data_IF_296926243444
#
_entry.id   IF_296926243444
#
_cell.length_a   1.000
_cell.length_b   1.000
_cell.length_c   1.000
_cell.angle_alpha   90.00
_cell.angle_beta   90.00
_cell.angle_gamma   90.00
#
_symmetry.space_group_name_H-M   'P 1'
#
loop_
_entity.id
_entity.type
_entity.pdbx_description
1 polymer ?
#
# COMPACT_ATOMS: atom_id res chain seq x y z
N UNK A 1 -18.04 3.67 -21.19
CA UNK A 1 -17.23 4.31 -20.54
C UNK A 1 -17.26 4.14 -19.06
N UNK A 2 -16.37 4.18 -18.45
CA UNK A 2 -16.07 4.22 -16.81
C UNK A 2 -16.00 5.82 -16.55
N UNK A 3 -16.72 6.08 -15.66
CA UNK A 3 -16.98 7.62 -15.31
C UNK A 3 -16.18 7.59 -13.77
N UNK A 4 -15.51 9.13 -14.28
CA UNK A 4 -14.42 9.54 -12.98
C UNK A 4 -15.32 9.39 -11.53
N UNK A 5 -14.68 8.70 -10.59
CA UNK A 5 -15.74 8.40 -9.54
C UNK A 5 -14.88 9.36 -8.07
N UNK A 6 -15.84 9.97 -7.64
CA UNK A 6 -15.58 11.19 -6.70
C UNK A 6 -15.68 10.39 -5.32
N UNK A 7 -14.27 10.47 -4.69
CA UNK A 7 -14.24 9.88 -3.15
C UNK A 7 -15.11 10.68 -2.54
N UNK A 8 -15.70 9.80 -1.52
CA UNK A 8 -16.32 10.43 -0.15
C UNK A 8 -15.43 11.64 0.65
N UNK A 9 -16.24 12.22 0.95
CA UNK A 9 -15.34 13.68 1.71
C UNK A 9 -14.80 12.81 3.23
N UNK A 10 -14.89 11.98 3.42
CA UNK A 10 -14.01 11.06 4.72
C UNK A 10 -12.71 10.48 3.93
N UNK A 11 -12.95 9.72 3.05
CA UNK A 11 -11.73 9.15 2.27
C UNK A 11 -10.68 10.08 1.00
N UNK A 12 -11.61 11.44 0.86
CA UNK A 12 -10.49 12.82 0.36
C UNK A 12 -9.73 12.88 1.63
N UNK A 13 -10.64 13.75 2.74
CA UNK A 13 -9.80 14.15 3.74
C UNK A 13 -8.47 13.63 4.34
N UNK A 14 -9.14 11.97 4.77
CA UNK A 14 -8.28 11.24 5.21
C UNK A 14 -6.51 11.05 4.59
N UNK A 15 -6.59 11.06 3.33
CA UNK A 15 -5.50 10.72 2.21
C UNK A 15 -5.10 12.10 2.25
N UNK A 16 -5.82 13.25 1.53
CA UNK A 16 -5.09 14.35 1.88
C UNK A 16 -4.33 14.84 3.47
N UNK A 17 -5.08 14.41 4.28
CA UNK A 17 -4.35 15.03 5.65
C UNK A 17 -3.22 13.57 5.33
N UNK A 18 -2.76 12.61 5.05
CA UNK A 18 -1.69 11.63 5.04
C UNK A 18 -0.46 11.81 3.99
N UNK A 19 -1.21 12.30 2.67
CA UNK A 19 -0.22 13.00 1.96
C UNK A 19 0.34 14.37 2.57
N UNK A 20 -0.09 15.50 2.92
CA UNK A 20 0.38 16.34 4.10
C UNK A 20 1.33 16.22 4.82
N UNK A 21 0.81 15.34 5.83
CA UNK A 21 1.12 15.06 7.30
C UNK A 21 2.58 14.50 7.10
N UNK A 22 2.72 13.46 5.47
CA UNK A 22 4.23 13.10 5.40
C UNK A 22 4.98 13.42 3.90
N UNK A 23 4.20 14.77 3.64
CA UNK A 23 5.18 15.59 2.30
C UNK A 23 4.88 14.43 1.20
N UNK A 24 4.40 13.57 1.14
CA UNK A 24 4.05 12.60 -0.11
C UNK A 24 3.96 12.64 -1.57
N UNK A 25 3.14 14.07 -2.07
CA UNK A 25 3.17 14.41 -3.50
C UNK A 25 3.65 15.56 -3.78
N UNK A 26 4.83 16.18 -4.85
CA UNK A 26 4.99 17.34 -4.88
C UNK A 26 5.00 17.69 -6.47
N UNK A 27 5.05 19.39 -6.52
CA UNK A 27 4.49 19.53 -7.84
C UNK A 27 5.36 18.66 -8.81
N UNK A 28 5.47 18.73 -10.08
CA UNK A 28 5.94 17.75 -11.10
C UNK A 28 5.83 16.46 -11.17
N UNK A 29 5.41 15.64 -9.78
CA UNK A 29 5.50 14.18 -9.42
C UNK A 29 5.29 13.37 -10.66
N UNK A 30 5.70 12.41 -10.89
CA UNK A 30 5.42 11.33 -11.86
C UNK A 30 5.07 10.36 -10.85
N UNK A 31 3.51 9.79 -10.46
CA UNK A 31 3.38 8.96 -9.85
C UNK A 31 3.01 7.69 -10.06
N UNK A 32 3.86 6.59 -9.83
CA UNK A 32 3.18 5.06 -10.54
C UNK A 32 2.79 4.20 -9.65
N UNK A 33 0.94 3.89 -9.75
CA UNK A 33 0.38 3.49 -9.19
C UNK A 33 0.81 1.89 -9.10
N UNK A 34 1.14 1.27 -7.92
CA UNK A 34 1.12 -0.09 -7.80
C UNK A 34 -0.68 -0.85 -7.77
N UNK A 35 -1.48 -1.60 -8.89
CA UNK A 35 -2.79 -1.84 -8.95
C UNK A 35 -2.46 -3.13 -8.90
N UNK A 36 -3.16 -3.96 -7.98
CA UNK A 36 -3.13 -5.13 -7.98
C UNK A 36 -4.32 -5.32 -8.55
N UNK A 37 -5.58 -4.98 -8.72
CA UNK A 37 -7.01 -5.01 -9.22
C UNK A 37 -8.02 -5.41 -7.59
N UNK A 38 -7.21 -5.46 -6.58
CA UNK A 38 -7.83 -5.25 -5.17
C UNK A 38 -8.00 -4.05 -5.19
N UNK A 39 -9.76 -4.42 -4.35
CA UNK A 39 -10.62 -2.49 -3.75
C UNK A 39 -9.87 -1.53 -3.58
N UNK A 40 -8.48 -1.69 -2.54
CA UNK A 40 -8.02 -0.75 -1.77
C UNK A 40 -6.81 0.36 -3.07
N UNK A 41 -6.39 -0.75 -4.17
CA UNK A 41 -5.41 -0.15 -5.06
C UNK A 41 -6.43 0.70 -6.06
N UNK A 42 -7.41 0.11 -6.24
CA UNK A 42 -8.56 0.70 -6.88
C UNK A 42 -9.40 2.11 -6.76
N UNK A 43 -9.41 1.34 -5.43
CA UNK A 43 -9.56 2.90 -4.24
C UNK A 43 -8.91 3.86 -4.56
N UNK A 44 -7.62 4.07 -4.13
CA UNK A 44 -6.57 4.57 -4.86
C UNK A 44 -6.36 5.20 -5.48
N UNK A 45 -7.06 4.73 -7.01
CA UNK A 45 -6.62 5.06 -8.79
C UNK A 45 -7.46 6.46 -8.39
N UNK A 46 -8.48 6.10 -8.18
CA UNK A 46 -9.92 7.17 -7.93
C UNK A 46 -9.20 8.46 -7.20
N UNK A 47 -9.06 7.70 -5.73
CA UNK A 47 -8.71 9.06 -4.57
C UNK A 47 -7.88 10.18 -5.52
N UNK A 48 -6.50 9.17 -6.17
CA UNK A 48 -5.36 10.05 -6.46
C UNK A 48 -5.90 10.76 -8.37
N UNK A 49 -6.74 10.21 -8.96
CA UNK A 49 -6.96 10.63 -9.87
C UNK A 49 -8.12 12.28 -9.81
N UNK A 50 -8.76 11.91 -8.56
CA UNK A 50 -9.28 12.64 -7.67
C UNK A 50 -8.19 13.97 -7.57
N UNK A 51 -7.29 14.25 -7.01
CA UNK A 51 -6.00 14.83 -6.29
C UNK A 51 -5.33 15.88 -7.74
N UNK A 52 -5.28 14.89 -8.58
CA UNK A 52 -4.72 15.09 -9.84
C UNK A 52 -5.56 16.37 -10.03
N UNK A 53 -7.11 16.16 -10.25
CA UNK A 53 -7.89 17.74 -10.80
C UNK A 53 -7.78 18.70 -9.95
N UNK A 54 -7.93 18.45 -8.53
CA UNK A 54 -8.34 19.46 -7.49
C UNK A 54 -7.00 19.73 -6.43
N UNK A 55 -5.85 18.97 -6.50
CA UNK A 55 -5.05 19.30 -5.11
C UNK A 55 -4.22 20.79 -6.33
N UNK A 56 -3.54 21.41 -5.36
CA UNK A 56 -2.77 22.67 -5.70
C UNK A 56 -1.68 22.42 -6.36
N UNK A 57 -0.96 20.96 -6.17
CA UNK A 57 0.15 20.85 -6.48
C UNK A 57 -0.22 19.62 -8.27
N UNK A 58 0.66 20.00 -9.13
CA UNK A 58 0.56 18.93 -9.77
C UNK A 58 1.30 17.90 -10.42
N UNK A 59 0.57 16.63 -10.70
CA UNK A 59 1.30 15.60 -10.75
C UNK A 59 0.85 14.90 -12.04
N UNK A 60 1.65 13.88 -12.37
CA UNK A 60 1.02 12.69 -13.37
C UNK A 60 1.04 11.50 -13.02
N UNK A 61 -0.08 10.92 -13.52
CA UNK A 61 -0.24 9.57 -12.66
C UNK A 61 -0.86 8.48 -13.74
N UNK A 62 0.25 7.17 -13.30
CA UNK A 62 0.14 5.40 -14.16
C UNK A 62 -0.20 4.79 -13.29
N UNK A 63 -0.77 3.90 -13.83
CA UNK A 63 -0.79 2.48 -13.32
C UNK A 63 0.08 1.81 -13.63
N UNK A 64 0.30 0.49 -13.09
CA UNK A 64 1.32 -0.59 -12.87
C UNK A 64 0.72 -1.92 -12.26
N UNK A 65 0.05 -2.90 -12.99
CA UNK A 65 0.07 -4.50 -12.61
C UNK A 65 1.20 -5.47 -12.90
N UNK A 66 1.33 -5.91 -12.03
CA UNK A 66 2.75 -7.11 -12.06
C UNK A 66 1.56 -8.06 -12.01
N UNK A 67 1.20 -8.99 -13.03
CA UNK A 67 0.93 -10.47 -13.05
C UNK A 67 1.84 -11.40 -12.61
N UNK A 68 2.12 -12.09 -11.97
CA UNK A 68 2.91 -12.90 -11.47
C UNK A 68 2.59 -14.18 -12.24
N UNK A 69 1.96 -14.59 -12.88
CA UNK A 69 1.65 -15.83 -13.89
C UNK A 69 1.46 -17.11 -12.75
N UNK A 70 0.29 -16.88 -11.57
CA UNK A 70 -0.03 -17.46 -10.84
C UNK A 70 -1.61 -18.05 -10.93
N UNK A 71 -2.25 -18.90 -11.76
CA UNK A 71 -3.43 -19.22 -12.03
C UNK A 71 -4.42 -19.07 -12.55
N UNK A 72 -5.58 -18.56 -12.20
CA UNK A 72 -6.46 -18.09 -12.56
C UNK A 72 -6.26 -16.32 -12.19
N UNK A 73 -5.67 -15.58 -12.26
CA UNK A 73 -5.10 -14.14 -12.07
C UNK A 73 -5.52 -13.55 -13.34
N UNK A 74 -6.25 -12.71 -13.46
CA UNK A 74 -7.05 -12.20 -14.92
C UNK A 74 -7.23 -10.66 -14.68
N UNK A 75 -6.06 -9.75 -15.29
CA UNK A 75 -5.98 -8.65 -14.92
C UNK A 75 -6.72 -8.04 -16.00
N UNK A 76 -6.81 -8.75 -17.10
CA UNK A 76 -7.16 -8.36 -18.60
C UNK A 76 -8.63 -7.23 -18.59
N UNK A 77 -9.70 -6.88 -17.27
CA UNK A 77 -10.89 -6.52 -17.66
C UNK A 77 -9.99 -4.62 -16.59
N UNK A 78 -8.87 -4.44 -16.49
CA UNK A 78 -7.78 -3.39 -16.14
C UNK A 78 -7.89 -2.67 -17.45
N UNK A 79 -7.41 -2.92 -18.50
CA UNK A 79 -7.14 -2.64 -19.91
C UNK A 79 -8.49 -1.45 -20.51
N UNK A 80 -9.01 -1.76 -20.54
CA UNK A 80 -10.58 -1.20 -21.26
C UNK A 80 -11.29 -0.41 -19.72
N UNK A 81 -11.03 -0.77 -18.67
CA UNK A 81 -10.96 0.27 -17.64
C UNK A 81 -10.22 1.43 -17.35
N UNK A 82 -8.90 1.01 -17.74
CA UNK A 82 -8.33 2.53 -17.29
C UNK A 82 -7.98 3.44 -18.81
N UNK A 83 -7.89 2.42 -20.16
CA UNK A 83 -8.25 3.58 -21.20
C UNK A 83 -9.12 4.53 -20.84
N UNK A 84 -10.72 3.86 -20.41
CA UNK A 84 -11.86 4.81 -20.35
C UNK A 84 -11.55 5.84 -19.54
N UNK A 85 -10.51 5.76 -17.81
CA UNK A 85 -10.02 6.76 -17.54
C UNK A 85 -8.94 7.56 -17.84
N UNK A 86 -8.39 7.46 -19.15
CA UNK A 86 -7.44 8.10 -19.56
C UNK A 86 -6.12 7.90 -18.48
N UNK A 87 -5.84 6.83 -17.96
CA UNK A 87 -4.65 6.35 -17.33
C UNK A 87 -4.00 5.83 -18.02
N UNK A 88 -2.32 6.33 -18.02
CA UNK A 88 -1.63 5.24 -18.62
C UNK A 88 -1.28 4.34 -17.94
N UNK A 89 -1.40 2.82 -18.69
CA UNK A 89 -1.09 1.85 -18.20
C UNK A 89 -0.25 0.77 -18.35
N UNK A 90 0.75 -0.26 -17.72
CA UNK A 90 1.81 -0.67 -17.81
C UNK A 90 1.28 -2.34 -17.48
N UNK A 91 1.08 -3.47 -18.14
CA UNK A 91 0.60 -4.23 -17.94
C UNK A 91 2.26 -5.17 -18.15
N UNK A 92 2.57 -5.85 -17.33
CA UNK A 92 3.65 -6.76 -17.23
C UNK A 92 3.40 -7.62 -16.26
N UNK A 93 3.87 -9.24 -16.88
CA UNK A 93 3.76 -10.55 -16.65
C UNK A 93 5.05 -10.98 -16.64
N UNK A 94 5.00 -11.63 -15.16
CA UNK A 94 6.60 -12.20 -14.91
C UNK A 94 6.25 -13.26 -14.03
N UNK A 95 7.10 -14.57 -14.56
CA UNK A 95 6.59 -16.40 -14.35
C UNK A 95 7.44 -16.39 -12.51
N UNK A 96 6.30 -15.16 -11.80
CA UNK A 96 7.08 -15.51 -10.05
C UNK A 96 6.75 -16.78 -9.61
N UNK A 97 5.77 -17.57 -10.03
CA UNK A 97 5.54 -18.55 -9.18
C UNK A 97 6.31 -19.45 -9.65
N UNK A 98 6.98 -19.82 -10.77
CA UNK A 98 7.96 -20.78 -10.83
C UNK A 98 9.11 -20.62 -10.56
N UNK A 99 9.53 -18.84 -10.56
CA UNK A 99 10.73 -18.72 -10.09
C UNK A 99 10.92 -18.48 -8.51
N UNK A 100 9.89 -18.84 -8.08
CA UNK A 100 9.80 -19.33 -6.47
C UNK A 100 9.67 -20.96 -6.40
N UNK A 101 9.33 -21.56 -6.85
CA UNK A 101 9.38 -22.92 -7.03
C UNK A 101 11.08 -23.63 -6.93
N UNK A 102 11.55 -22.90 -7.79
CA UNK A 102 12.63 -23.03 -8.09
C UNK A 102 14.15 -23.19 -6.86
N UNK A 103 13.42 -21.73 -6.54
CA UNK A 103 14.61 -20.77 -5.46
C UNK A 103 14.16 -20.83 -3.85
N UNK A 104 13.21 -21.56 -3.50
CA UNK A 104 12.53 -20.91 -2.18
C UNK A 104 12.84 -21.91 -0.94
N UNK A 105 13.12 -23.09 -1.29
CA UNK A 105 13.13 -24.15 -0.11
C UNK A 105 12.15 -23.85 0.82
N UNK A 106 12.30 -23.89 2.29
CA UNK A 106 11.27 -23.57 3.18
C UNK A 106 10.73 -22.22 3.87
N UNK A 107 11.16 -20.72 2.84
CA UNK A 107 10.74 -19.75 2.99
C UNK A 107 9.47 -19.16 2.60
N UNK A 108 9.08 -18.31 3.16
CA UNK A 108 7.24 -17.79 2.57
C UNK A 108 7.29 -17.38 1.21
N UNK A 109 6.04 -17.47 0.59
CA UNK A 109 5.99 -17.48 -0.97
C UNK A 109 5.54 -16.18 -1.17
N UNK A 110 4.53 -15.36 0.20
CA UNK A 110 4.76 -14.01 -0.43
C UNK A 110 5.21 -12.80 -0.11
N UNK A 111 6.71 -13.26 1.07
CA UNK A 111 7.89 -12.11 0.75
C UNK A 111 8.97 -12.49 -0.52
N UNK A 112 8.78 -13.41 -1.28
CA UNK A 112 9.69 -13.74 -2.45
C UNK A 112 8.67 -12.92 -3.14
N UNK A 113 7.84 -13.14 -3.71
CA UNK A 113 6.34 -12.85 -4.39
C UNK A 113 6.64 -10.79 -4.36
N UNK A 114 6.66 -10.72 -3.11
CA UNK A 114 6.42 -9.03 -2.86
C UNK A 114 7.64 -8.98 -3.44
N UNK A 115 9.04 -9.01 -3.08
CA UNK A 115 10.24 -8.70 -3.38
C UNK A 115 10.34 -8.78 -5.02
N UNK A 116 10.27 -9.37 -5.91
CA UNK A 116 10.13 -9.70 -7.29
C UNK A 116 9.31 -8.53 -7.80
N UNK A 117 7.74 -9.01 -7.56
CA UNK A 117 6.79 -7.95 -7.61
C UNK A 117 7.23 -5.95 -7.32
N UNK A 118 7.74 -6.06 -6.32
CA UNK A 118 8.77 -4.51 -6.31
C UNK A 118 9.45 -4.09 -7.21
N UNK A 119 10.53 -5.39 -7.30
CA UNK A 119 11.70 -5.12 -8.60
C UNK A 119 11.09 -4.75 -9.29
N UNK A 120 9.98 -5.53 -9.98
CA UNK A 120 9.42 -5.16 -11.55
C UNK A 120 8.62 -3.34 -11.65
N UNK A 121 8.35 -3.04 -10.56
CA UNK A 121 7.24 -2.00 -10.03
C UNK A 121 8.96 -1.09 -10.72
N UNK A 122 9.77 -0.75 -9.32
CA UNK A 122 11.09 0.35 -9.60
C UNK A 122 11.50 0.08 -11.57
N UNK A 123 11.76 -0.90 -11.79
CA UNK A 123 12.27 -0.82 -12.55
C UNK A 123 11.67 0.17 -13.74
N UNK A 124 10.53 -0.26 -14.02
CA UNK A 124 9.32 0.12 -14.59
C UNK A 124 9.15 1.10 -14.35
N UNK A 125 9.43 1.92 -13.18
CA UNK A 125 9.27 3.42 -12.70
C UNK A 125 10.82 4.02 -13.61
N UNK A 126 12.08 3.55 -13.49
CA UNK A 126 13.35 4.03 -13.80
C UNK A 126 13.03 3.95 -15.29
N UNK A 127 12.54 3.07 -16.09
CA UNK A 127 12.39 2.87 -17.54
C UNK A 127 11.61 4.21 -18.21
N UNK A 128 10.76 4.26 -17.33
CA UNK A 128 9.59 5.46 -17.89
C UNK A 128 9.52 7.08 -17.21
N UNK A 129 10.72 6.96 -16.44
CA UNK A 129 11.17 7.76 -15.62
C UNK A 129 9.91 8.25 -14.58
N UNK A 130 8.81 7.65 -13.96
CA UNK A 130 8.41 7.92 -12.66
C UNK A 130 9.27 8.21 -11.34
N UNK A 131 9.17 9.15 -10.88
CA UNK A 131 9.91 9.17 -9.68
C UNK A 131 9.49 8.89 -8.08
N UNK A 132 7.95 8.75 -7.92
CA UNK A 132 7.15 8.21 -7.04
C UNK A 132 6.00 6.96 -7.37
N UNK A 133 6.56 6.13 -6.56
CA UNK A 133 5.75 4.80 -6.72
C UNK A 133 4.46 5.29 -5.04
N UNK A 134 3.05 4.64 -5.60
CA UNK A 134 2.35 4.81 -4.32
C UNK A 134 1.57 3.48 -4.69
N UNK A 135 1.53 3.07 -3.31
CA UNK A 135 0.93 1.50 -2.77
C UNK A 135 -0.46 2.13 -1.80
N UNK A 136 -1.11 0.68 -2.17
CA UNK A 136 -2.53 1.00 -1.56
C UNK A 136 -2.48 0.13 -0.15
N UNK A 137 -1.24 0.11 0.41
CA UNK A 137 -1.73 -0.19 1.85
C UNK A 137 -2.24 0.91 2.74
N UNK A 138 -3.15 0.72 3.65
CA UNK A 138 -4.06 1.02 4.45
C UNK A 138 -4.10 1.23 5.62
N UNK A 139 -4.64 1.74 7.11
CA UNK A 139 -4.26 1.58 8.40
C UNK A 139 -4.42 0.29 9.28
N UNK A 140 -5.13 -0.37 8.64
CA UNK A 140 -5.60 -1.67 9.33
C UNK A 140 -4.45 -2.65 8.85
N UNK A 141 -3.65 -2.62 7.52
CA UNK A 141 -2.25 -2.78 7.19
C UNK A 141 -1.35 -2.37 8.03
N UNK A 142 -1.63 -1.92 8.54
CA UNK A 142 -0.25 -0.83 8.80
C UNK A 142 0.03 -2.28 10.76
N UNK A 143 -1.57 -1.69 11.12
CA UNK A 143 -1.80 -2.33 12.37
C UNK A 143 -1.28 -3.49 12.68
N UNK A 144 -1.83 -4.52 11.40
CA UNK A 144 -1.32 -6.30 11.53
C UNK A 144 0.24 -6.23 11.38
N UNK A 145 0.96 -5.18 10.51
CA UNK A 145 2.51 -5.04 10.21
C UNK A 145 2.81 -4.89 11.87
N UNK A 146 2.54 -4.07 12.37
CA UNK A 146 3.00 -3.40 14.00
C UNK A 146 2.82 -4.71 14.70
N UNK A 147 1.43 -5.39 15.08
CA UNK A 147 0.87 -6.95 15.95
C UNK A 147 2.35 -7.39 15.77
N UNK A 148 2.43 -8.32 14.09
CA UNK A 148 3.24 -9.26 13.17
C UNK A 148 4.59 -8.74 14.24
N UNK A 149 5.30 -7.66 14.00
CA UNK A 149 6.74 -7.46 14.24
C UNK A 149 6.74 -7.14 15.56
N UNK A 150 5.77 -6.65 16.74
CA UNK A 150 5.87 -6.71 18.24
C UNK A 150 6.11 -8.41 18.69
N UNK A 151 5.19 -9.04 18.31
CA UNK A 151 5.28 -10.31 18.50
C UNK A 151 6.19 -11.60 18.41
N UNK A 152 6.25 -11.38 17.19
CA UNK A 152 7.15 -12.15 16.48
C UNK A 152 8.58 -12.13 16.34
N UNK A 153 9.08 -10.57 16.05
CA UNK A 153 10.14 -9.88 15.94
C UNK A 153 10.30 -8.95 17.11
N UNK A 154 9.62 -9.20 18.31
CA UNK A 154 10.41 -7.85 19.37
C UNK A 154 11.03 -6.60 18.82
N UNK A 155 10.27 -6.47 17.77
CA UNK A 155 10.41 -4.85 17.12
C UNK A 155 9.20 -4.10 17.05
N UNK A 156 9.20 -2.64 18.03
CA UNK A 156 8.24 -1.55 17.64
C UNK A 156 8.54 -1.26 16.16
N UNK A 157 7.72 -2.00 14.75
CA UNK A 157 8.09 -1.53 13.54
C UNK A 157 6.94 -1.62 12.80
N UNK A 158 6.06 -0.59 11.67
CA UNK A 158 5.55 -0.59 10.97
C UNK A 158 5.97 -0.47 9.91
N UNK A 159 5.15 -0.40 8.46
CA UNK A 159 5.54 0.36 7.44
C UNK A 159 5.54 1.61 7.17
N UNK A 160 6.29 2.10 6.46
CA UNK A 160 6.97 3.54 6.57
C UNK A 160 5.22 3.99 5.53
N UNK A 161 4.96 5.51 5.98
CA UNK A 161 4.18 6.41 4.75
C UNK A 161 4.94 6.69 3.49
N UNK A 162 6.07 7.21 3.75
CA UNK A 162 6.95 7.64 3.22
C UNK A 162 8.27 7.49 3.27
N UNK A 163 9.13 7.17 2.14
CA UNK A 163 10.30 6.90 2.44
C UNK A 163 11.21 6.48 0.87
N UNK A 164 12.39 7.23 0.99
CA UNK A 164 13.18 7.02 -0.65
C UNK A 164 13.87 5.27 -0.61
N UNK A 165 13.75 4.75 -1.67
CA UNK A 165 14.62 3.49 -1.76
C UNK A 165 15.75 3.35 -1.46
N UNK A 166 16.51 2.46 -1.49
CA UNK A 166 17.97 2.10 -0.89
C UNK A 166 18.72 2.89 -2.10
N UNK A 167 18.89 3.29 -3.34
CA UNK A 167 19.15 3.44 -4.17
C UNK A 167 18.88 5.11 -4.23
N UNK A 168 18.18 5.72 -3.81
CA UNK A 168 17.91 7.42 -3.28
C UNK A 168 17.00 7.96 -4.64
N UNK A 169 16.61 7.19 -6.01
CA UNK A 169 15.77 7.50 -6.87
C UNK A 169 14.68 7.30 -6.71
N UNK A 170 13.83 6.46 -6.39
CA UNK A 170 12.11 6.68 -6.21
C UNK A 170 12.05 6.58 -4.55
N UNK A 171 10.93 7.60 -4.59
CA UNK A 171 10.26 7.56 -3.35
C UNK A 171 8.84 6.95 -3.20
N UNK A 172 8.84 6.20 -2.31
CA UNK A 172 7.01 5.21 -2.02
C UNK A 172 5.95 5.95 -0.96
N UNK A 173 5.75 6.23 -1.52
CA UNK A 173 4.24 6.45 -0.50
C UNK A 173 3.29 5.32 -0.63
N UNK A 174 2.42 5.89 0.67
CA UNK A 174 1.29 5.23 0.93
C UNK A 174 -0.08 6.18 1.53
N UNK A 175 -0.56 6.81 0.61
CA UNK A 175 -1.73 7.68 0.80
C UNK A 175 -2.84 6.93 1.57
N UNK A 176 -2.94 5.86 1.75
CA UNK A 176 -3.96 5.51 2.85
C UNK A 176 -4.01 4.89 3.99
N UNK A 177 -2.88 5.42 4.70
CA UNK A 177 -2.03 5.21 6.12
C UNK A 177 -3.06 5.50 7.09
N UNK A 178 -3.86 6.28 7.09
CA UNK A 178 -4.89 7.08 8.14
C UNK A 178 -6.42 6.43 7.44
N UNK A 179 -6.61 5.46 6.25
CA UNK A 179 -7.72 4.86 5.89
C UNK A 179 -7.96 4.02 6.59
N UNK A 180 -9.14 3.36 6.88
CA UNK A 180 -9.57 1.89 7.47
C UNK A 180 -10.10 1.21 6.46
N UNK A 181 -9.55 0.04 6.44
CA UNK A 181 -10.00 -1.47 5.24
C UNK A 181 -11.66 -1.14 4.96
N UNK A 182 -12.45 -1.09 5.95
CA UNK A 182 -13.94 -0.69 6.07
C UNK A 182 -14.41 0.62 4.86
N UNK A 183 -13.62 1.68 4.68
CA UNK A 183 -13.96 2.51 3.93
C UNK A 183 -13.82 2.34 2.62
N UNK A 184 -12.98 1.38 2.09
CA UNK A 184 -12.59 1.28 0.83
C UNK A 184 -12.74 0.53 0.25
N UNK A 185 -13.55 -0.49 1.38
CA UNK A 185 -14.22 -1.80 0.87
C UNK A 185 -15.73 -1.04 0.55
N UNK A 186 -16.35 -0.28 1.39
CA UNK A 186 -17.59 0.43 0.77
C UNK A 186 -17.76 1.95 0.25
N UNK A 187 -16.46 2.50 -0.42
CA UNK A 187 -16.42 2.68 -1.45
C UNK A 187 -16.51 1.71 -2.83
N UNK A 188 -15.64 0.99 -2.72
CA UNK A 188 -15.61 -0.15 -4.13
C UNK A 188 -17.05 -0.96 -4.07
N UNK A 189 -17.30 -1.49 -3.47
CA UNK A 189 -19.03 -1.39 -3.14
C UNK A 189 -20.27 -1.08 -4.35
N UNK A 190 -20.07 0.25 -3.05
CA UNK A 190 -20.62 1.49 -3.77
C UNK A 190 -21.30 1.61 -4.53
N UNK A 191 -19.49 1.27 -5.64
CA UNK A 191 -19.42 2.33 -6.98
C UNK A 191 -19.16 1.36 -7.87
N UNK A 192 -19.73 -0.16 -7.77
CA UNK A 192 -18.99 -1.39 -8.40
C UNK A 192 -17.81 -1.07 -9.07
N UNK A 193 -16.40 -1.20 -8.55
CA UNK A 193 -15.49 -1.33 -9.07
C UNK A 193 -15.00 -2.54 -9.55
N UNK A 194 -14.34 -2.63 -10.80
CA UNK A 194 -14.28 -3.91 -11.17
C UNK A 194 -12.90 -5.02 -10.77
N UNK A 195 -13.00 -4.95 -9.12
CA UNK A 195 -12.11 -5.47 -8.36
C UNK A 195 -12.24 -6.80 -8.84
N UNK A 196 -10.50 -7.64 -8.98
CA UNK A 196 -10.22 -8.81 -9.60
C UNK A 196 -10.03 -9.77 -8.08
N UNK A 197 -11.06 -10.89 -8.20
CA UNK A 197 -10.75 -11.97 -7.09
C UNK A 197 -9.33 -12.18 -7.17
N UNK A 198 -8.86 -12.21 -5.40
CA UNK A 198 -7.50 -12.98 -5.18
C UNK A 198 -7.39 -13.83 -5.49
N UNK A 199 -6.63 -14.58 -6.48
CA UNK A 199 -6.49 -15.91 -6.83
C UNK A 199 -5.31 -16.69 -6.01
N UNK A 200 -4.07 -16.07 -5.66
CA UNK A 200 -2.62 -16.43 -5.02
C UNK A 200 -3.18 -17.84 -4.32
N UNK A 201 -2.55 -19.03 -5.23
CA UNK A 201 -2.88 -20.33 -4.05
C UNK A 201 -2.19 -19.97 -2.74
N UNK A 202 -1.28 -19.73 -2.99
CA UNK A 202 -0.04 -19.28 -1.48
C UNK A 202 -0.96 -18.71 -0.64
N UNK A 203 -2.05 -17.56 -0.79
CA UNK A 203 -2.66 -17.18 0.38
C UNK A 203 -4.35 -18.33 0.88
N UNK A 204 -4.33 -19.02 0.38
CA UNK A 204 -5.30 -20.26 0.15
C UNK A 204 -4.79 -21.45 1.38
N UNK A 205 -3.74 -22.01 1.51
CA UNK A 205 -3.04 -22.82 1.74
C UNK A 205 -3.29 -23.00 3.42
N UNK A 206 -3.16 -22.06 4.00
CA UNK A 206 -3.13 -22.36 5.52
C UNK A 206 -3.54 -20.67 6.04
N UNK A 207 -4.08 -20.64 7.73
CA UNK A 207 -4.30 -19.43 7.99
C UNK A 207 -2.80 -18.45 8.13
N UNK A 208 -2.70 -17.62 7.67
CA UNK A 208 -1.39 -16.96 7.92
C UNK A 208 -1.59 -16.07 9.17
N UNK A 209 -0.31 -15.70 9.70
CA UNK A 209 -0.27 -14.52 10.70
C UNK A 209 -0.68 -13.28 10.13
N UNK A 210 -0.47 -12.75 9.37
CA UNK A 210 -1.29 -11.64 9.53
C UNK A 210 -3.06 -11.68 9.32
N UNK A 211 -3.77 -13.12 9.10
CA UNK A 211 -5.16 -13.44 9.21
C UNK A 211 -5.11 -13.38 10.61
N UNK A 212 -4.48 -14.40 11.08
CA UNK A 212 -4.09 -14.07 13.24
C UNK A 212 -4.35 -12.70 13.66
N UNK A 213 -3.60 -11.88 13.13
CA UNK A 213 -3.65 -10.56 13.74
C UNK A 213 -4.70 -10.03 13.32
N UNK A 214 -5.78 -10.13 12.24
CA UNK A 214 -6.74 -9.51 11.62
C UNK A 214 -7.31 -9.91 12.19
N UNK A 215 -8.05 -11.23 12.76
CA UNK A 215 -9.09 -11.27 13.44
C UNK A 215 -8.79 -11.15 14.96
N UNK A 216 -7.52 -11.15 15.52
CA UNK A 216 -7.32 -10.28 16.96
C UNK A 216 -7.91 -8.91 16.65
N UNK A 217 -7.35 -7.90 15.94
CA UNK A 217 -7.82 -6.78 15.84
C UNK A 217 -9.40 -6.26 15.61
N UNK A 218 -9.67 -7.18 14.94
CA UNK A 218 -11.18 -7.25 14.59
C UNK A 218 -12.16 -7.73 16.18
N UNK A 219 -11.68 -8.62 16.72
CA UNK A 219 -11.97 -9.06 18.42
C UNK A 219 -12.47 -7.60 18.96
N UNK A 220 -10.91 -7.32 19.61
CA UNK A 220 -10.64 -6.35 20.16
C UNK A 220 -11.12 -4.52 20.22
N UNK A 221 -11.46 -4.76 18.57
CA UNK A 221 -12.18 -3.61 18.48
C UNK A 221 -13.66 -3.14 18.42
N UNK A 222 -14.18 -4.84 18.72
CA UNK A 222 -15.93 -4.74 19.12
C UNK A 222 -15.84 -4.07 20.65
N UNK A 223 -14.64 -4.64 21.46
CA UNK A 223 -15.02 -3.75 22.88
C UNK A 223 -14.02 -2.52 23.04
N UNK A 224 -13.11 -1.88 22.45
CA UNK A 224 -12.42 -0.83 22.11
C UNK A 224 -12.83 -0.14 21.08
N UNK A 225 -13.70 0.78 21.22
CA UNK A 225 -13.97 1.43 19.52
C UNK A 225 -12.68 2.33 19.46
N UNK A 226 -12.14 3.46 20.02
CA UNK A 226 -10.88 3.74 20.04
C UNK A 226 -9.71 3.32 19.74
N UNK A 227 -9.71 1.55 19.53
CA UNK A 227 -8.08 0.57 19.05
C UNK A 227 -7.40 1.06 17.84
N UNK A 228 -8.29 1.41 17.26
CA UNK A 228 -7.56 2.05 15.93
C UNK A 228 -6.93 3.56 15.78
N UNK A 229 -7.56 4.44 16.76
CA UNK A 229 -6.79 5.59 17.25
C UNK A 229 -6.02 5.83 18.05
N UNK A 230 -5.73 4.65 18.78
CA UNK A 230 -4.67 4.52 20.16
C UNK A 230 -3.53 4.16 18.69
N UNK A 231 -4.00 2.88 18.36
CA UNK A 231 -2.79 2.15 17.01
C UNK A 231 -1.63 3.20 16.30
N UNK A 232 -3.03 4.18 15.76
CA UNK A 232 -2.30 4.88 14.97
C UNK A 232 -1.76 6.14 15.70
N UNK A 233 -2.04 6.55 16.77
CA UNK A 233 -1.11 7.41 17.59
C UNK A 233 0.14 7.38 17.65
N UNK A 234 -0.26 5.80 18.30
CA UNK A 234 1.35 4.37 18.70
C UNK A 234 2.41 4.61 17.50
N UNK A 235 1.97 4.11 16.17
CA UNK A 235 2.43 3.84 14.59
C UNK A 235 2.79 5.12 14.58
N UNK A 236 2.19 6.36 14.62
CA UNK A 236 2.47 7.60 13.56
C UNK A 236 4.20 7.70 13.86
N UNK A 237 5.03 7.91 14.95
CA UNK A 237 6.25 8.63 15.14
C UNK A 237 7.07 7.25 14.13
N UNK A 238 6.46 6.01 13.86
CA UNK A 238 7.35 4.85 13.02
C UNK A 238 7.16 4.57 11.49
N UNK A 239 6.20 5.44 11.20
CA UNK A 239 6.08 5.79 10.02
C UNK A 239 6.86 6.56 9.18
N UNK A 240 7.66 7.81 9.42
CA UNK A 240 8.45 8.19 9.04
C UNK A 240 9.82 7.81 9.33
N UNK A 241 10.95 8.33 8.22
CA UNK A 241 12.40 8.33 8.65
C UNK A 241 12.78 8.96 9.47
N UNK A 242 12.30 10.37 9.94
CA UNK A 242 13.32 11.28 10.65
C UNK A 242 12.87 11.40 12.10
N UNK A 243 11.64 10.94 12.67
CA UNK A 243 11.58 10.48 14.25
C UNK A 243 12.05 9.49 14.34
N UNK A 244 12.92 8.49 13.89
CA UNK A 244 13.61 7.30 14.74
C UNK A 244 15.26 8.03 14.86
N UNK A 245 15.35 9.28 14.48
CA UNK A 245 16.95 9.76 15.08
C UNK A 245 16.78 10.05 15.69
N UNK A 246 15.60 10.95 16.32
CA UNK A 246 15.53 11.60 17.51
C UNK A 246 14.94 10.72 18.83
N UNK A 247 14.65 9.61 18.25
CA UNK A 247 14.12 8.92 20.03
C UNK A 247 15.45 8.12 20.18
N UNK A 248 16.25 7.92 19.39
CA UNK A 248 17.63 7.14 19.53
C UNK A 248 18.88 8.42 20.79
N UNK A 249 18.25 9.93 19.91
CA UNK A 249 19.78 10.69 20.99
C UNK A 249 18.78 11.16 22.25
N UNK A 250 18.23 10.70 22.79
CA UNK A 250 17.65 11.30 24.14
C UNK A 250 17.18 9.84 24.95
N UNK A 251 18.13 8.31 24.14
CA UNK A 251 18.06 7.71 25.31
C UNK A 251 19.38 7.01 25.74
N UNK A 252 20.29 8.22 25.63
CA UNK A 252 21.55 8.13 25.78
C UNK A 252 22.03 9.27 27.11
N UNK A 253 20.94 9.10 28.20
CA UNK A 253 21.95 9.68 29.30
C UNK A 253 20.98 9.02 30.25
N UNK A 254 21.35 7.81 31.37
CA UNK A 254 21.49 7.78 32.70
C UNK A 254 23.01 7.00 32.91
N UNK A 255 23.63 7.71 33.58
CA UNK A 255 25.01 7.39 34.45
C UNK A 255 24.44 7.68 35.48
N UNK A 256 23.66 6.67 36.54
CA UNK A 256 24.06 6.58 37.52
C UNK A 256 25.40 6.22 38.55
N UNK A 257 25.52 7.23 39.17
CA UNK A 257 26.77 6.63 40.36
C UNK A 257 25.97 5.91 41.06
#
# INVERSE_FOLDING_TARGET
MAEFIKPSRTLATLCGRAIGDFDMIHHGDRILLGLSGGKDSLSLLHILHYFQQRAPVRFELAAITVDPMAGDFDPSPMIPYLADLEVEYHYISEPIMDMAKEHMGNKSYCAFCSRIKRGVIYRTARKNRFNVIALAQHLDDLAESFLMSAFHAGKLKTMKAHYVNDEGDLRVIRPLVYVRERLTHDFSLNNRLPVIPDSCPACFSAPTQRQHMKKLLAKEEMSNKLLFKSLLSTMRPLMSEGLQRTVNCQSGIVNCE
#
